data_IF_083345731872
#
_entry.id   IF_083345731872
#
_cell.length_a   1.000
_cell.length_b   1.000
_cell.length_c   1.000
_cell.angle_alpha   90.00
_cell.angle_beta   90.00
_cell.angle_gamma   90.00
#
_symmetry.space_group_name_H-M   'P 1'
#
loop_
_entity.id
_entity.type
_entity.pdbx_description
1 polymer ?
#
# COMPACT_ATOMS: atom_id res chain seq x y z
N UNK A 1 12.66 -13.29 -13.42
CA UNK A 1 12.57 -11.92 -14.14
C UNK A 1 10.92 -11.55 -13.78
N UNK A 2 10.23 -10.66 -13.16
CA UNK A 2 8.87 -10.59 -13.37
C UNK A 2 8.37 -9.65 -14.30
N UNK A 3 7.88 -10.34 -15.45
CA UNK A 3 7.61 -9.47 -16.66
C UNK A 3 6.48 -8.96 -16.38
N UNK A 4 5.88 -8.76 -15.53
CA UNK A 4 4.63 -7.84 -14.76
C UNK A 4 6.12 -6.50 -14.65
N UNK A 5 7.08 -6.78 -13.71
CA UNK A 5 7.71 -5.35 -13.54
C UNK A 5 8.34 -4.63 -14.81
N UNK A 6 8.73 -5.45 -15.22
CA UNK A 6 9.09 -4.92 -17.32
C UNK A 6 8.29 -3.77 -17.49
N UNK A 7 7.12 -5.10 -17.61
CA UNK A 7 5.56 -3.82 -18.14
C UNK A 7 5.45 -2.96 -18.20
N UNK A 8 5.41 -2.91 -16.64
CA UNK A 8 4.86 -1.81 -16.11
C UNK A 8 6.09 -0.72 -15.80
N UNK A 9 7.40 -0.66 -16.00
CA UNK A 9 8.37 -0.08 -16.30
C UNK A 9 8.31 0.77 -17.66
N UNK A 10 7.69 -0.20 -18.34
CA UNK A 10 8.13 0.49 -19.67
C UNK A 10 6.51 1.41 -20.09
N UNK A 11 5.52 1.48 -19.21
CA UNK A 11 4.98 2.57 -18.92
C UNK A 11 4.94 3.66 -18.03
N UNK A 12 6.44 3.77 -17.68
CA UNK A 12 6.67 4.79 -17.25
C UNK A 12 6.51 4.82 -15.15
N UNK A 13 5.97 3.73 -14.61
CA UNK A 13 5.65 3.13 -13.34
C UNK A 13 7.36 2.86 -12.31
N UNK A 14 7.08 3.02 -11.57
CA UNK A 14 8.11 3.08 -10.38
C UNK A 14 8.23 1.49 -10.09
N UNK A 15 9.41 1.01 -9.66
CA UNK A 15 8.49 -0.54 -8.66
C UNK A 15 8.11 -0.44 -7.52
N UNK A 16 7.86 0.84 -6.82
CA UNK A 16 7.04 0.94 -5.67
C UNK A 16 5.60 1.07 -5.71
N UNK A 17 5.08 1.56 -6.96
CA UNK A 17 4.35 2.65 -7.67
C UNK A 17 3.57 0.30 -7.88
N UNK A 18 4.39 -0.09 -8.89
CA UNK A 18 4.08 -1.61 -9.17
C UNK A 18 3.48 -2.36 -8.26
N UNK A 19 4.20 -1.97 -7.12
CA UNK A 19 3.99 -3.27 -5.97
C UNK A 19 3.01 -2.47 -5.26
N UNK A 20 2.48 -1.29 -5.56
CA UNK A 20 1.26 -0.91 -5.01
C UNK A 20 0.37 -1.17 -5.35
N UNK A 21 0.17 -1.06 -6.84
CA UNK A 21 -1.21 -1.60 -7.58
C UNK A 21 -1.25 -2.99 -7.54
N UNK A 22 -0.13 -3.68 -7.31
CA UNK A 22 0.02 -5.37 -7.78
C UNK A 22 -0.87 -6.04 -6.90
N UNK A 23 -1.75 -6.73 -6.86
CA UNK A 23 -2.76 -7.66 -5.84
C UNK A 23 -1.98 -8.46 -4.86
N UNK A 24 -2.76 -8.30 -3.93
CA UNK A 24 -2.12 -9.24 -2.46
C UNK A 24 -3.36 -9.73 -1.92
N UNK A 25 -2.68 -11.03 -1.31
CA UNK A 25 -4.32 -11.63 -0.52
C UNK A 25 -4.27 -12.17 0.52
N UNK A 26 -5.17 -11.67 1.13
CA UNK A 26 -5.49 -11.91 2.45
C UNK A 26 -5.44 -13.40 2.93
N UNK A 27 -4.24 -13.03 4.13
CA UNK A 27 -3.95 -14.59 4.85
C UNK A 27 -5.36 -15.08 5.74
N UNK A 28 -6.15 -14.09 5.95
CA UNK A 28 -7.12 -14.92 6.94
C UNK A 28 -8.53 -15.19 5.85
N UNK A 29 -8.76 -14.38 5.06
CA UNK A 29 -10.19 -14.33 4.23
C UNK A 29 -10.13 -14.92 2.72
N UNK A 30 -8.61 -14.95 2.19
CA UNK A 30 -8.45 -15.29 0.47
C UNK A 30 -8.77 -14.06 -0.42
N UNK A 31 -9.55 -12.85 0.68
CA UNK A 31 -9.51 -11.62 -0.45
C UNK A 31 -8.52 -11.19 -1.36
N UNK A 32 -8.57 -11.15 -2.55
CA UNK A 32 -7.70 -10.30 -3.36
C UNK A 32 -7.90 -9.11 -3.48
N UNK A 33 -6.94 -7.90 -3.17
CA UNK A 33 -6.95 -7.00 -3.66
C UNK A 33 -5.52 -5.55 -3.28
N UNK A 34 -5.69 -4.43 -3.79
CA UNK A 34 -4.17 -4.11 -3.84
C UNK A 34 -3.94 -3.12 -2.63
N UNK A 35 -2.38 -2.60 -2.54
CA UNK A 35 -2.49 -1.65 -1.21
C UNK A 35 -2.91 -0.69 -1.53
N UNK A 36 -3.28 0.35 -2.83
CA UNK A 36 -3.85 1.09 -2.85
C UNK A 36 -4.92 1.47 -1.91
N UNK A 37 -6.12 -0.13 -2.58
CA UNK A 37 -7.88 0.23 -2.34
C UNK A 37 -7.58 -0.48 -0.87
N UNK A 38 -6.54 -0.93 -0.40
CA UNK A 38 -6.66 -0.66 1.34
C UNK A 38 -6.32 0.34 1.93
N UNK A 39 -6.16 1.08 1.30
CA UNK A 39 -5.65 2.44 1.59
C UNK A 39 -6.84 3.20 1.57
N UNK A 40 -7.37 3.69 0.60
CA UNK A 40 -9.21 4.19 0.07
C UNK A 40 -9.69 3.51 0.85
N UNK A 41 -9.86 2.41 1.13
CA UNK A 41 -11.06 2.03 1.47
C UNK A 41 -10.86 1.59 2.88
N UNK A 42 -10.18 0.21 3.57
CA UNK A 42 -10.21 0.06 4.86
C UNK A 42 -9.07 0.66 5.75
N UNK A 43 -8.48 1.31 5.50
CA UNK A 43 -7.30 2.29 6.12
C UNK A 43 -7.80 3.93 6.49
N UNK A 44 -8.68 3.56 5.58
CA UNK A 44 -9.38 5.31 5.64
C UNK A 44 -9.80 6.26 6.92
N UNK A 45 -9.33 6.92 7.28
CA UNK A 45 -9.45 8.04 8.33
C UNK A 45 -8.29 7.17 9.57
N UNK A 46 -7.55 6.44 9.11
CA UNK A 46 -6.57 5.60 10.20
C UNK A 46 -4.98 6.93 10.58
N UNK A 47 -5.07 7.17 11.27
CA UNK A 47 -4.05 8.18 11.73
C UNK A 47 -2.36 7.25 11.25
N UNK A 48 -2.41 6.38 11.64
CA UNK A 48 -1.01 5.42 10.85
C UNK A 48 -0.78 5.68 9.48
N UNK A 49 -2.25 5.17 8.83
CA UNK A 49 -2.10 5.22 7.33
C UNK A 49 -1.12 6.26 6.89
N UNK A 50 -1.25 7.58 7.63
CA UNK A 50 -0.82 8.26 6.77
C UNK A 50 0.82 9.16 7.57
N UNK A 51 0.97 8.20 8.65
CA UNK A 51 2.86 8.09 9.14
C UNK A 51 3.69 6.83 8.59
N UNK A 52 3.25 6.04 7.43
CA UNK A 52 4.18 5.32 7.05
C UNK A 52 4.21 4.05 8.00
N UNK A 53 2.59 3.87 8.16
CA UNK A 53 1.95 2.09 8.73
C UNK A 53 2.45 1.00 7.65
N UNK A 54 3.74 0.15 8.06
CA UNK A 54 4.16 -1.16 7.28
C UNK A 54 2.50 -1.88 7.29
N UNK A 55 1.42 -1.41 8.01
CA UNK A 55 0.51 -2.85 8.09
C UNK A 55 -0.26 -2.41 6.82
N UNK A 56 -0.83 -3.47 6.46
CA UNK A 56 -2.53 -3.10 5.44
C UNK A 56 -3.85 -4.19 5.89
N UNK A 57 -4.86 -3.31 6.16
CA UNK A 57 -5.92 -3.95 6.47
C UNK A 57 -6.86 -4.47 5.35
N UNK A 58 -7.36 -6.03 5.74
CA UNK A 58 -8.22 -6.57 4.70
C UNK A 58 -9.52 -5.45 4.72
N UNK A 59 -10.65 -5.41 3.51
CA UNK A 59 -11.35 -4.71 3.37
C UNK A 59 -12.94 -5.37 3.78
N UNK A 60 -12.33 -6.36 3.31
CA UNK A 60 -13.16 -7.58 3.50
C UNK A 60 -13.69 -8.28 5.10
N UNK A 61 -12.42 -8.77 5.55
CA UNK A 61 -12.85 -9.26 7.26
C UNK A 61 -11.96 -8.67 8.23
N UNK A 62 -11.70 -7.09 7.87
CA UNK A 62 -10.49 -6.45 8.84
C UNK A 62 -9.31 -6.69 9.38
N UNK A 63 -9.17 -7.82 8.89
CA UNK A 63 -7.78 -9.03 9.74
C UNK A 63 -6.60 -7.43 8.99
N UNK A 64 -5.79 -6.92 9.62
CA UNK A 64 -4.83 -6.52 9.50
C UNK A 64 -3.31 -7.76 9.86
N UNK A 65 -2.15 -7.52 8.84
CA UNK A 65 -1.45 -8.01 8.78
C UNK A 65 -0.45 -7.14 7.86
N UNK A 66 1.27 -7.33 8.04
CA UNK A 66 2.53 -7.21 7.59
C UNK A 66 2.76 -6.95 6.32
N UNK A 67 2.63 -5.95 5.71
CA UNK A 67 3.21 -6.23 4.18
C UNK A 67 4.33 -6.52 3.83
N UNK A 68 4.98 -7.28 4.70
CA UNK A 68 5.83 -8.42 4.13
C UNK A 68 5.09 -9.63 3.63
N UNK A 69 3.88 -9.38 3.98
CA UNK A 69 3.31 -10.63 3.84
C UNK A 69 2.70 -10.60 1.73
N UNK A 70 2.87 -9.06 1.55
CA UNK A 70 3.21 -9.30 -0.34
C UNK A 70 4.14 -9.64 -0.92
N UNK A 71 3.89 -10.32 -1.85
CA UNK A 71 4.20 -10.53 -3.11
C UNK A 71 5.90 -10.01 -3.76
N UNK A 72 5.79 -8.76 -3.11
CA UNK A 72 6.84 -7.90 -3.97
C UNK A 72 7.68 -7.46 -2.69
N UNK A 73 7.69 -8.00 -1.21
CA UNK A 73 8.35 -7.60 -0.11
C UNK A 73 8.59 -8.75 0.13
N UNK A 74 10.44 -8.79 0.05
CA UNK A 74 11.37 -10.07 0.42
C UNK A 74 12.04 -9.48 2.08
N UNK A 75 12.07 -8.13 2.56
CA UNK A 75 12.95 -8.25 3.21
C UNK A 75 12.55 -6.44 4.14
N UNK A 76 12.73 -6.33 5.13
CA UNK A 76 12.24 -4.57 6.47
C UNK A 76 12.50 -3.30 5.65
N UNK A 77 13.66 -3.68 4.72
CA UNK A 77 13.92 -2.29 4.19
C UNK A 77 12.93 -1.96 3.08
N UNK A 78 12.56 -2.89 2.10
CA UNK A 78 11.59 -3.38 1.15
C UNK A 78 10.06 -3.08 1.55
N UNK A 79 10.06 -3.44 2.70
CA UNK A 79 9.25 -3.05 3.51
C UNK A 79 9.00 -1.62 3.89
N UNK A 80 9.70 -1.18 4.75
CA UNK A 80 9.75 0.41 4.69
C UNK A 80 9.74 1.09 3.61
N UNK A 81 10.33 0.66 2.90
CA UNK A 81 10.35 1.75 1.15
C UNK A 81 9.06 1.74 0.44
N UNK A 82 8.28 0.72 0.68
CA UNK A 82 6.41 0.55 -0.12
C UNK A 82 5.74 1.25 1.28
N UNK A 83 5.84 0.98 2.32
CA UNK A 83 4.77 1.73 3.54
C UNK A 83 5.20 3.07 3.58
N UNK A 84 6.05 3.48 3.02
CA UNK A 84 6.45 5.28 2.79
C UNK A 84 6.15 5.80 1.74
N UNK A 85 6.53 5.08 0.79
CA UNK A 85 6.10 5.21 -0.86
C UNK A 85 4.13 5.29 -0.88
N UNK A 86 3.64 4.48 -0.59
CA UNK A 86 1.95 4.51 -0.32
C UNK A 86 1.81 5.38 0.81
N UNK A 87 1.96 5.85 1.76
CA UNK A 87 1.78 6.99 2.96
C UNK A 87 2.12 8.57 1.86
N UNK A 88 3.08 8.48 1.18
CA UNK A 88 3.06 10.00 0.12
C UNK A 88 1.84 10.06 -0.49
N UNK A 89 1.34 8.90 -1.43
CA UNK A 89 0.23 8.99 -2.05
C UNK A 89 -1.02 9.31 -1.56
N UNK A 90 -1.28 8.64 -0.12
CA UNK A 90 -2.34 9.07 0.22
C UNK A 90 -2.29 10.31 0.53
N UNK A 91 -1.10 10.93 1.39
CA UNK A 91 -0.91 12.46 1.50
C UNK A 91 -1.00 13.35 0.75
N UNK A 92 -0.16 13.16 -0.36
CA UNK A 92 -0.28 13.72 -1.55
C UNK A 92 -2.00 13.67 -2.00
N UNK A 93 -2.84 12.93 -2.06
CA UNK A 93 -4.13 12.83 -2.01
C UNK A 93 -5.33 13.75 -0.95
N UNK A 94 -4.82 13.83 0.16
CA UNK A 94 -5.53 14.38 1.63
C UNK A 94 -4.88 16.19 1.24
N UNK A 95 -3.78 16.38 0.42
CA UNK A 95 -3.52 17.61 0.62
C UNK A 95 -4.38 18.33 -0.70
N UNK A 96 -4.39 16.99 -2.12
CA UNK A 96 -5.02 17.78 -3.32
C UNK A 96 -6.61 18.28 -2.56
N UNK A 97 -7.23 17.42 -1.74
CA UNK A 97 -8.47 17.75 -1.21
C UNK A 97 -8.52 18.79 0.24
N UNK A 98 -7.40 19.76 0.36
CA UNK A 98 -7.34 19.88 1.57
C UNK A 98 -7.84 19.50 2.75
N UNK A 99 -7.40 18.50 2.91
CA UNK A 99 -7.82 17.68 4.47
C UNK A 99 -6.41 17.63 5.07
N UNK A 100 -6.66 18.47 6.16
CA UNK A 100 -4.93 18.62 7.23
C UNK A 100 -5.27 17.09 8.11
N UNK A 101 -4.13 16.66 8.28
CA UNK A 101 -4.15 15.67 8.73
C UNK A 101 -3.37 16.22 10.20
N UNK A 102 -4.01 16.68 11.46
CA UNK A 102 -3.64 17.23 12.67
C UNK A 102 -2.43 15.58 13.00
N UNK A 103 -1.28 16.58 13.45
CA UNK A 103 -0.04 15.87 14.21
C UNK A 103 0.60 15.11 13.06
N UNK A 104 0.79 15.02 11.97
CA UNK A 104 1.92 14.97 10.83
C UNK A 104 2.72 15.08 10.89
#
# INVERSE_FOLDING_TARGET
MNGFFEAMRAKGFSNCTTASVRKLTCPDCGFQFSLVYARAVACQGCSEACRGCPKVRCARCDNEFFLDRSPDVEDKIQERTLADHICRIVNDHHESKGIEIANR
#
